data_IF_205651914399
#
_entry.id   IF_205651914399
#
_cell.length_a   1.000
_cell.length_b   1.000
_cell.length_c   1.000
_cell.angle_alpha   90.00
_cell.angle_beta   90.00
_cell.angle_gamma   90.00
#
_symmetry.space_group_name_H-M   'P 1'
#
loop_
_entity.id
_entity.type
_entity.pdbx_description
1 polymer ?
#
# COMPACT_ATOMS: atom_id res chain seq x y z
N UNK A 1 -3.54 10.31 -11.35
CA UNK A 1 -4.92 10.24 -11.43
C UNK A 1 -5.49 11.78 -10.37
N UNK A 2 -6.15 12.74 -10.92
CA UNK A 2 -7.25 13.68 -10.33
C UNK A 2 -8.48 13.46 -11.06
N UNK A 3 -9.26 14.48 -10.09
CA UNK A 3 -10.73 14.47 -10.72
C UNK A 3 -10.54 15.23 -12.14
N UNK A 4 -9.55 15.80 -12.84
CA UNK A 4 -9.83 15.52 -14.02
C UNK A 4 -10.25 14.55 -14.97
N UNK A 5 -9.35 13.63 -14.59
CA UNK A 5 -9.49 11.84 -15.12
C UNK A 5 -10.78 11.43 -14.45
N UNK A 6 -11.53 11.42 -14.33
CA UNK A 6 -12.88 10.92 -14.01
C UNK A 6 -14.13 11.69 -15.03
N UNK A 7 -15.26 11.00 -15.21
CA UNK A 7 -16.14 11.77 -15.87
C UNK A 7 -16.58 12.83 -15.51
N UNK A 8 -16.86 14.28 -16.24
CA UNK A 8 -16.96 15.59 -15.67
C UNK A 8 -17.96 15.45 -15.33
N UNK A 9 -19.45 14.81 -15.54
CA UNK A 9 -20.66 14.70 -15.23
C UNK A 9 -21.08 14.35 -13.77
N UNK A 10 -20.15 12.82 -13.37
CA UNK A 10 -19.48 12.26 -11.98
C UNK A 10 -18.82 12.74 -11.31
N UNK A 11 -18.14 14.27 -11.44
CA UNK A 11 -17.51 15.01 -10.74
C UNK A 11 -18.61 16.50 -10.19
N UNK A 12 -19.27 16.75 -10.94
CA UNK A 12 -20.49 16.85 -11.09
C UNK A 12 -21.58 16.64 -9.86
N UNK A 13 -21.82 15.72 -10.30
CA UNK A 13 -23.00 15.11 -8.82
C UNK A 13 -22.20 14.62 -7.77
N UNK A 14 -20.96 14.35 -7.57
CA UNK A 14 -20.09 14.35 -6.88
C UNK A 14 -20.07 15.06 -5.81
N UNK A 15 -19.58 16.27 -6.67
CA UNK A 15 -19.42 17.83 -5.76
C UNK A 15 -20.92 18.25 -5.11
N UNK A 16 -21.83 17.95 -5.64
CA UNK A 16 -23.37 18.30 -5.60
C UNK A 16 -23.97 17.26 -3.82
N UNK A 17 -23.01 15.66 -4.25
CA UNK A 17 -23.85 15.17 -3.00
C UNK A 17 -22.76 15.36 -2.03
N UNK A 18 -21.28 16.03 -1.69
CA UNK A 18 -20.77 16.80 -0.73
C UNK A 18 -21.22 18.05 -0.78
N UNK A 19 -21.56 18.68 -1.13
CA UNK A 19 -22.10 19.98 -0.29
C UNK A 19 -23.40 20.15 0.18
N UNK A 20 -24.19 18.75 -0.31
CA UNK A 20 -26.10 19.08 0.23
C UNK A 20 -25.57 17.79 1.33
N UNK A 21 -24.68 16.84 1.48
CA UNK A 21 -24.74 16.09 2.43
C UNK A 21 -25.54 15.14 2.08
N UNK A 22 -25.91 14.82 0.84
CA UNK A 22 -26.78 13.90 0.32
C UNK A 22 -26.37 12.67 -0.23
N UNK A 23 -27.06 11.31 0.01
CA UNK A 23 -26.84 9.79 -0.41
C UNK A 23 -26.15 10.23 -1.90
N UNK A 24 -25.02 9.80 -2.15
CA UNK A 24 -24.05 9.95 -3.89
C UNK A 24 -25.15 8.98 -4.53
N UNK A 25 -25.25 9.28 -5.96
CA UNK A 25 -26.48 8.32 -7.16
C UNK A 25 -25.06 8.70 -8.22
N UNK A 26 -25.24 7.70 -9.13
CA UNK A 26 -24.73 8.42 -10.13
C UNK A 26 -25.19 7.19 -11.31
N UNK A 27 -26.14 7.32 -12.01
CA UNK A 27 -26.60 6.66 -13.26
C UNK A 27 -26.34 6.46 -14.32
N UNK A 28 -25.12 6.97 -14.79
CA UNK A 28 -24.63 6.92 -16.32
C UNK A 28 -23.64 5.67 -16.37
N UNK A 29 -23.76 4.76 -17.62
CA UNK A 29 -22.73 3.83 -17.47
C UNK A 29 -21.22 4.35 -17.83
N UNK A 30 -20.40 3.64 -16.75
CA UNK A 30 -18.93 3.61 -17.44
C UNK A 30 -18.41 3.01 -17.94
N UNK A 31 -17.38 3.46 -18.66
CA UNK A 31 -16.16 2.37 -19.43
C UNK A 31 -15.52 1.88 -18.32
N UNK A 32 -15.58 0.28 -18.42
CA UNK A 32 -14.91 -0.48 -17.13
C UNK A 32 -13.51 -1.72 -17.94
N UNK A 33 -12.59 -1.23 -17.67
CA UNK A 33 -11.24 -2.35 -18.08
C UNK A 33 -11.24 -3.06 -17.07
N UNK A 34 -11.31 -2.83 -15.82
CA UNK A 34 -11.36 -3.70 -14.59
C UNK A 34 -12.52 -4.67 -14.36
N UNK A 35 -11.98 -5.87 -14.29
CA UNK A 35 -13.53 -6.89 -13.62
C UNK A 35 -14.52 -5.98 -12.39
N UNK A 36 -15.85 -6.17 -12.44
CA UNK A 36 -16.19 -5.98 -10.89
C UNK A 36 -15.92 -6.78 -9.66
N UNK A 37 -14.89 -7.28 -9.33
CA UNK A 37 -14.62 -8.18 -8.32
C UNK A 37 -13.72 -7.63 -7.22
N UNK A 38 -14.33 -7.88 -6.41
CA UNK A 38 -13.82 -7.42 -5.34
C UNK A 38 -13.16 -8.89 -4.24
N UNK A 39 -11.91 -8.52 -4.23
CA UNK A 39 -10.81 -9.58 -3.33
C UNK A 39 -10.63 -9.24 -2.04
N UNK A 40 -10.89 -9.62 -0.91
CA UNK A 40 -10.90 -9.14 0.51
C UNK A 40 -10.03 -10.85 1.27
N UNK A 41 -9.16 -10.79 2.21
CA UNK A 41 -8.73 -11.86 2.63
C UNK A 41 -8.64 -11.91 3.89
N UNK A 42 -8.65 -13.22 5.07
CA UNK A 42 -8.69 -12.90 6.30
C UNK A 42 -8.18 -14.61 6.35
N UNK A 43 -7.62 -13.96 7.78
CA UNK A 43 -7.13 -16.03 8.30
C UNK A 43 -7.92 -17.19 8.25
N UNK A 44 -9.87 -16.57 8.19
CA UNK A 44 -10.39 -17.70 8.61
C UNK A 44 -11.66 -17.15 8.14
N UNK A 45 -13.05 -17.33 8.18
CA UNK A 45 -14.67 -16.86 7.78
C UNK A 45 -14.91 -15.81 8.78
N UNK A 46 -14.25 -15.90 10.24
CA UNK A 46 -15.04 -15.23 11.30
C UNK A 46 -14.23 -13.34 11.26
N UNK A 47 -15.25 -13.15 10.69
CA UNK A 47 -14.24 -11.46 10.51
C UNK A 47 -14.29 -10.78 12.11
N UNK A 48 -13.66 -10.14 12.26
CA UNK A 48 -13.63 -9.93 13.66
C UNK A 48 -14.77 -8.15 13.56
N UNK A 49 -15.60 -7.83 14.24
CA UNK A 49 -16.51 -6.93 14.97
C UNK A 49 -15.90 -5.69 14.43
N UNK A 50 -14.79 -5.56 14.86
CA UNK A 50 -13.74 -3.96 14.48
C UNK A 50 -14.06 -3.85 12.79
N UNK A 51 -13.88 -4.70 12.10
CA UNK A 51 -13.94 -4.74 10.52
C UNK A 51 -15.26 -5.31 10.08
N UNK A 52 -16.14 -5.41 10.37
CA UNK A 52 -17.54 -6.37 9.76
C UNK A 52 -18.47 -4.81 9.10
N UNK A 53 -17.55 -3.62 9.49
CA UNK A 53 -18.47 -2.26 8.90
C UNK A 53 -17.83 -2.15 7.80
N UNK A 54 -16.32 -2.17 7.74
CA UNK A 54 -15.02 -1.91 6.13
C UNK A 54 -15.94 -3.35 5.98
N UNK A 55 -15.79 -4.27 5.87
CA UNK A 55 -16.26 -5.14 5.22
C UNK A 55 -17.58 -5.19 4.12
N UNK A 56 -18.76 -4.65 5.01
CA UNK A 56 -20.18 -4.67 4.82
C UNK A 56 -20.28 -3.55 3.70
N UNK A 57 -19.48 -2.22 3.92
CA UNK A 57 -19.85 -1.33 3.39
C UNK A 57 -19.08 -1.39 1.72
N UNK A 58 -18.41 -2.04 1.40
CA UNK A 58 -17.87 -3.20 0.06
C UNK A 58 -18.77 -3.10 -0.82
N UNK A 59 -19.28 -3.94 0.11
CA UNK A 59 -20.95 -5.06 -0.46
C UNK A 59 -21.85 -4.08 -0.56
N UNK A 60 -22.46 -3.22 0.09
CA UNK A 60 -23.31 -1.81 0.53
C UNK A 60 -23.08 -1.03 -0.89
N UNK A 61 -21.56 -0.54 -1.00
CA UNK A 61 -21.82 0.54 -1.97
C UNK A 61 -21.18 -0.23 -3.47
N UNK A 62 -21.18 -1.65 -3.87
CA UNK A 62 -20.81 -2.18 -4.60
C UNK A 62 -21.79 -3.61 -4.83
N UNK A 63 -22.89 -3.53 -5.17
CA UNK A 63 -23.88 -4.63 -5.13
C UNK A 63 -23.61 -5.28 -6.00
N UNK A 64 -23.46 -4.81 -7.40
CA UNK A 64 -23.38 -5.52 -8.18
C UNK A 64 -22.00 -6.31 -8.27
N UNK A 65 -20.78 -5.72 -7.58
CA UNK A 65 -19.80 -6.93 -8.24
C UNK A 65 -19.47 -8.37 -7.30
N UNK A 66 -19.08 -8.86 -7.74
CA UNK A 66 -18.64 -10.46 -7.56
C UNK A 66 -17.54 -9.95 -6.00
N UNK A 67 -17.98 -10.95 -4.49
CA UNK A 67 -17.61 -10.61 -3.50
C UNK A 67 -16.61 -11.78 -3.61
N UNK A 68 -15.23 -12.00 -3.59
CA UNK A 68 -14.65 -13.00 -3.44
C UNK A 68 -13.85 -12.77 -2.16
N UNK A 69 -13.58 -13.62 -0.87
CA UNK A 69 -13.57 -13.75 0.20
C UNK A 69 -12.53 -15.09 0.21
N UNK A 70 -11.31 -14.51 0.85
CA UNK A 70 -10.20 -15.42 0.59
C UNK A 70 -9.40 -15.75 1.99
N UNK A 71 -9.73 -17.00 2.40
CA UNK A 71 -9.23 -17.68 4.03
C UNK A 71 -7.43 -18.25 3.53
N UNK A 72 -6.94 -18.18 4.70
CA UNK A 72 -5.35 -18.49 4.60
C UNK A 72 -5.53 -19.76 3.99
N UNK A 73 -6.52 -21.05 4.01
CA UNK A 73 -6.55 -21.88 3.39
C UNK A 73 -7.06 -22.14 2.23
N UNK A 74 -8.22 -21.41 1.65
CA UNK A 74 -8.24 -21.58 0.61
C UNK A 74 -7.41 -20.33 -0.44
N UNK A 75 -6.82 -19.23 0.11
CA UNK A 75 -5.62 -18.76 -0.35
C UNK A 75 -4.78 -19.87 -0.75
N UNK A 76 -4.25 -20.32 0.43
CA UNK A 76 -3.00 -21.43 -0.42
C UNK A 76 -3.45 -22.48 -1.64
N UNK A 77 -4.38 -22.98 -1.03
CA UNK A 77 -5.16 -24.11 -2.06
C UNK A 77 -5.15 -23.19 -3.53
N UNK A 78 -5.52 -22.15 -3.86
CA UNK A 78 -5.56 -20.83 -4.99
C UNK A 78 -3.73 -21.21 -5.20
N UNK A 79 -3.11 -20.85 -4.84
CA UNK A 79 -1.76 -20.78 -5.47
C UNK A 79 -1.37 -22.09 -5.93
N UNK A 80 -1.24 -23.27 -4.72
CA UNK A 80 -1.25 -24.90 -5.02
C UNK A 80 -1.53 -25.54 -6.35
N UNK A 81 -2.88 -24.68 -6.44
CA UNK A 81 -3.92 -25.40 -8.34
C UNK A 81 -3.42 -24.28 -9.60
N UNK A 82 -3.03 -23.35 -9.51
CA UNK A 82 -3.20 -21.71 -10.54
C UNK A 82 -1.14 -21.90 -10.89
N UNK A 83 -0.35 -22.00 -9.47
CA UNK A 83 0.56 -21.56 -9.11
C UNK A 83 1.65 -22.21 -8.54
N UNK A 84 2.03 -23.82 -8.81
CA UNK A 84 2.08 -24.85 -8.00
C UNK A 84 3.76 -24.41 -7.34
N UNK A 85 4.42 -23.90 -8.41
CA UNK A 85 5.82 -23.43 -9.01
C UNK A 85 6.19 -22.73 -7.35
N UNK A 86 5.34 -21.93 -7.03
CA UNK A 86 5.33 -20.50 -5.92
C UNK A 86 5.18 -21.21 -4.44
N UNK A 87 4.47 -22.71 -4.47
CA UNK A 87 4.46 -23.21 -3.10
C UNK A 87 5.74 -23.58 -2.04
N UNK A 88 6.67 -23.62 -2.49
CA UNK A 88 8.07 -24.05 -1.88
C UNK A 88 8.73 -22.36 -1.28
N UNK A 89 8.16 -21.32 -1.80
CA UNK A 89 8.24 -19.61 -1.23
C UNK A 89 7.03 -19.69 -0.37
N UNK A 90 5.86 -19.81 -0.74
CA UNK A 90 4.47 -19.29 -0.07
C UNK A 90 4.60 -20.02 1.49
N UNK A 91 5.16 -21.59 1.48
CA UNK A 91 5.06 -21.91 2.74
C UNK A 91 6.38 -21.59 3.41
N UNK A 92 7.38 -21.03 2.84
CA UNK A 92 8.87 -20.41 3.29
C UNK A 92 8.79 -19.32 4.16
N UNK A 93 7.77 -18.47 3.89
CA UNK A 93 7.37 -17.22 4.71
C UNK A 93 7.61 -17.45 6.28
N UNK A 94 8.21 -16.66 6.88
CA UNK A 94 8.08 -16.52 8.28
C UNK A 94 7.19 -16.05 9.02
N UNK A 95 6.54 -15.01 8.53
CA UNK A 95 5.36 -13.86 8.61
C UNK A 95 4.20 -14.51 7.62
N UNK A 96 2.82 -14.73 8.48
CA UNK A 96 1.55 -14.99 8.04
C UNK A 96 1.01 -13.56 7.19
N UNK A 97 1.55 -12.41 6.93
CA UNK A 97 0.93 -11.67 6.34
C UNK A 97 1.63 -11.10 4.97
N UNK A 98 3.42 -12.54 5.05
CA UNK A 98 3.70 -12.08 3.64
C UNK A 98 3.26 -13.30 3.00
N UNK A 99 2.49 -13.80 3.17
CA UNK A 99 1.57 -14.98 2.51
C UNK A 99 0.29 -13.88 2.05
N UNK A 100 -0.06 -13.12 3.09
CA UNK A 100 -1.47 -11.95 2.73
C UNK A 100 -1.02 -11.05 1.30
N UNK A 101 0.49 -10.35 1.78
CA UNK A 101 0.81 -9.78 0.71
C UNK A 101 0.92 -10.27 -0.89
N UNK A 102 1.45 -11.61 -0.62
CA UNK A 102 1.68 -11.95 -1.73
C UNK A 102 0.58 -12.88 -2.48
N UNK A 103 -0.11 -13.41 -1.74
CA UNK A 103 -1.53 -13.55 -2.52
C UNK A 103 -2.52 -12.25 -3.49
N UNK A 104 -2.33 -11.72 -3.29
CA UNK A 104 -3.04 -10.46 -3.41
C UNK A 104 -2.79 -10.03 -5.22
N UNK A 105 -1.41 -10.31 -5.38
CA UNK A 105 -0.93 -9.98 -6.20
C UNK A 105 -1.13 -11.00 -7.63
N UNK A 106 -1.20 -12.62 -7.22
CA UNK A 106 -1.79 -13.54 -7.47
C UNK A 106 -3.48 -13.70 -8.36
N UNK A 107 -3.52 -13.20 -7.12
CA UNK A 107 -5.25 -13.04 -7.14
C UNK A 107 -5.11 -12.12 -8.77
N UNK A 108 -4.86 -10.62 -8.31
CA UNK A 108 -5.32 -9.74 -9.25
C UNK A 108 -4.57 -10.09 -10.76
N UNK A 109 -4.06 -10.58 -10.77
CA UNK A 109 -3.06 -11.35 -12.17
C UNK A 109 -4.10 -12.20 -12.73
N UNK A 110 -4.62 -13.08 -11.93
CA UNK A 110 -5.03 -14.18 -12.06
C UNK A 110 -7.17 -13.61 -12.83
N UNK A 111 -7.70 -12.94 -11.95
CA UNK A 111 -9.02 -12.54 -12.24
C UNK A 111 -8.87 -11.20 -12.51
N UNK A 112 -7.92 -9.95 -12.20
CA UNK A 112 -8.19 -9.15 -12.43
C UNK A 112 -9.12 -8.27 -10.90
N UNK A 113 -9.51 -7.23 -11.24
CA UNK A 113 -10.43 -6.80 -10.14
C UNK A 113 -9.35 -5.73 -9.06
N UNK A 114 -10.37 -5.64 -8.08
CA UNK A 114 -9.67 -4.74 -6.80
C UNK A 114 -9.52 -5.44 -5.97
N UNK A 115 -8.32 -5.48 -5.06
CA UNK A 115 -8.37 -5.79 -3.69
C UNK A 115 -7.91 -5.15 -2.47
N UNK A 116 -9.19 -5.75 -1.84
CA UNK A 116 -9.07 -4.55 -0.33
C UNK A 116 -9.02 -4.64 0.88
N UNK A 117 -8.02 -4.64 1.78
CA UNK A 117 -7.82 -5.26 2.87
C UNK A 117 -8.65 -4.77 3.92
N UNK A 118 -9.21 -5.90 4.75
CA UNK A 118 -10.32 -5.68 5.56
C UNK A 118 -10.17 -4.37 6.51
N UNK A 119 -9.70 -4.21 6.99
CA UNK A 119 -9.48 -2.53 7.93
C UNK A 119 -10.32 -1.33 6.76
N UNK A 120 -9.97 -1.23 5.39
CA UNK A 120 -10.78 -0.52 4.55
C UNK A 120 -12.29 -0.76 3.97
N UNK A 121 -12.79 0.49 4.59
CA UNK A 121 -14.18 0.50 3.92
C UNK A 121 -14.30 1.31 2.38
N UNK A 122 -15.34 0.65 1.68
CA UNK A 122 -15.95 1.46 0.53
C UNK A 122 -16.66 2.56 1.01
N UNK A 123 -16.74 4.18 0.56
CA UNK A 123 -17.20 4.75 0.60
C UNK A 123 -18.37 5.45 -0.18
N UNK A 124 -18.33 4.96 -1.50
CA UNK A 124 -19.12 4.82 -2.66
C UNK A 124 -18.97 3.75 -3.76
N UNK A 125 -19.35 3.57 -4.83
CA UNK A 125 -19.48 2.97 -6.16
C UNK A 125 -17.76 2.82 -6.10
N UNK A 126 -17.30 2.17 -6.95
CA UNK A 126 -15.43 2.54 -7.35
C UNK A 126 -15.69 1.99 -8.90
N UNK A 127 -16.72 1.84 -9.44
CA UNK A 127 -17.25 2.04 -10.90
C UNK A 127 -16.55 2.97 -11.78
N UNK A 128 -16.16 4.29 -10.96
CA UNK A 128 -15.17 5.50 -11.95
C UNK A 128 -13.75 4.91 -11.63
N UNK A 129 -13.20 4.13 -10.57
CA UNK A 129 -11.57 3.58 -10.81
C UNK A 129 -11.51 2.61 -12.01
N UNK A 130 -13.21 1.99 -12.33
CA UNK A 130 -12.72 0.82 -13.26
C UNK A 130 -11.85 1.11 -14.72
N UNK A 131 -12.12 2.19 -14.86
CA UNK A 131 -11.59 3.25 -15.75
C UNK A 131 -10.07 2.77 -16.73
N UNK A 132 -9.26 2.93 -15.77
CA UNK A 132 -8.21 2.59 -16.15
C UNK A 132 -7.32 1.35 -15.47
N UNK A 133 -6.64 0.82 -16.48
CA UNK A 133 -6.21 -0.48 -16.16
C UNK A 133 -5.17 -1.41 -15.29
N UNK A 134 -4.76 -0.52 -14.54
CA UNK A 134 -4.23 -0.50 -13.27
C UNK A 134 -3.83 0.64 -12.05
N UNK A 135 -4.15 0.42 -10.95
CA UNK A 135 -3.68 1.92 -10.06
C UNK A 135 -3.69 1.30 -8.85
N UNK A 136 -2.92 2.10 -7.85
CA UNK A 136 -2.33 1.98 -6.26
C UNK A 136 -2.58 3.25 -5.74
N UNK A 137 -2.89 3.06 -4.52
CA UNK A 137 -3.04 4.29 -3.86
C UNK A 137 -1.93 5.27 -3.53
N UNK A 138 -1.35 6.48 -3.59
CA UNK A 138 -0.20 7.04 -3.20
C UNK A 138 -0.79 7.14 -1.42
N UNK A 139 0.63 7.08 -0.64
CA UNK A 139 0.56 6.83 0.89
C UNK A 139 1.65 7.97 1.11
N UNK A 140 1.20 8.32 2.25
CA UNK A 140 2.24 9.12 3.10
C UNK A 140 3.15 8.27 3.91
N UNK A 141 4.63 8.71 4.23
CA UNK A 141 5.46 9.73 3.80
C UNK A 141 5.63 9.69 2.21
N UNK A 142 5.85 8.22 1.73
CA UNK A 142 6.05 8.38 0.48
C UNK A 142 5.63 6.43 -0.27
N UNK A 143 5.60 6.73 -1.63
CA UNK A 143 5.27 5.55 -2.24
C UNK A 143 3.89 5.96 -2.65
N UNK A 144 3.41 4.34 -2.24
CA UNK A 144 2.23 3.84 -3.04
C UNK A 144 1.96 2.94 -1.55
N UNK A 145 0.88 2.73 -1.28
CA UNK A 145 0.61 1.48 -0.10
C UNK A 145 0.24 0.49 -1.14
N UNK A 146 -0.13 -0.83 -0.91
CA UNK A 146 -0.31 -2.28 -1.20
C UNK A 146 -1.88 -2.86 -0.45
N UNK A 147 -1.98 -2.25 0.40
CA UNK A 147 -3.50 -2.38 1.16
C UNK A 147 -4.84 -2.19 -0.07
N UNK A 148 -5.01 -1.87 -0.57
CA UNK A 148 -5.70 -1.57 -2.10
C UNK A 148 -4.84 -1.34 -3.00
N UNK A 149 -5.20 -2.17 -4.36
CA UNK A 149 -4.64 -2.59 -5.17
C UNK A 149 -5.48 -2.82 -6.58
N UNK A 150 -5.56 -2.55 -7.76
CA UNK A 150 -6.35 -3.23 -9.10
C UNK A 150 -5.61 -3.10 -10.02
N UNK A 151 -6.04 -4.00 -10.99
CA UNK A 151 -5.75 -4.07 -12.40
C UNK A 151 -6.54 -4.95 -13.15
N UNK A 152 -6.61 -4.51 -14.17
CA UNK A 152 -7.17 -6.26 -15.50
C UNK A 152 -6.46 -7.35 -15.29
N UNK A 153 -7.09 -8.29 -15.67
CA UNK A 153 -6.32 -9.73 -15.36
C UNK A 153 -5.19 -9.48 -16.58
N UNK A 154 -4.07 -10.43 -15.50
CA UNK A 154 -2.96 -9.98 -16.47
C UNK A 154 -1.89 -9.39 -16.61
N UNK A 155 -2.52 -8.22 -15.96
CA UNK A 155 -1.67 -6.68 -16.34
C UNK A 155 -0.08 -6.80 -16.06
N UNK A 156 1.10 -6.42 -17.05
CA UNK A 156 2.27 -6.68 -16.99
C UNK A 156 2.70 -6.28 -15.28
N UNK A 157 2.39 -5.57 -14.82
CA UNK A 157 2.90 -4.99 -13.73
C UNK A 157 2.65 -5.46 -12.61
N UNK A 158 1.44 -6.36 -12.51
CA UNK A 158 1.41 -7.27 -11.12
C UNK A 158 2.11 -8.38 -11.71
N UNK A 159 2.01 -8.81 -12.57
CA UNK A 159 2.81 -10.07 -13.20
C UNK A 159 4.32 -10.10 -12.94
N UNK A 160 4.50 -8.96 -13.09
CA UNK A 160 6.24 -8.95 -12.27
C UNK A 160 6.10 -8.42 -10.96
N UNK A 161 5.40 -8.25 -10.34
CA UNK A 161 4.70 -7.96 -8.81
C UNK A 161 4.81 -9.53 -8.32
N UNK A 162 4.32 -10.57 -8.60
CA UNK A 162 4.21 -11.37 -8.17
C UNK A 162 5.38 -12.74 -8.99
N UNK A 163 6.16 -12.36 -10.21
CA UNK A 163 7.55 -13.20 -9.96
C UNK A 163 9.04 -12.60 -9.10
N UNK A 164 8.74 -11.51 -8.94
CA UNK A 164 9.52 -10.73 -7.94
C UNK A 164 9.50 -10.98 -6.72
N UNK A 165 8.63 -11.90 -5.74
CA UNK A 165 8.74 -12.41 -4.56
C UNK A 165 9.29 -13.00 -4.26
N UNK A 166 10.14 -14.00 -5.61
CA UNK A 166 10.98 -15.03 -5.43
C UNK A 166 12.19 -14.72 -4.83
N UNK A 167 12.55 -13.18 -5.61
CA UNK A 167 14.09 -12.82 -5.40
C UNK A 167 14.03 -12.11 -4.19
N UNK A 168 12.81 -11.92 -3.66
CA UNK A 168 12.65 -10.91 -2.02
C UNK A 168 12.32 -11.95 -0.92
N UNK A 169 12.57 -13.28 -1.00
CA UNK A 169 12.10 -13.51 0.39
C UNK A 169 13.55 -13.83 1.05
N UNK A 170 13.91 -12.76 1.15
CA UNK A 170 15.34 -12.77 2.42
C UNK A 170 14.82 -12.01 3.91
N UNK A 171 15.29 -12.51 4.77
CA UNK A 171 15.15 -11.68 6.36
C UNK A 171 15.93 -10.68 6.09
N UNK A 172 14.96 -9.75 6.82
CA UNK A 172 15.84 -8.60 6.93
C UNK A 172 15.88 -8.28 8.49
N UNK A 173 16.66 -8.33 9.09
CA UNK A 173 16.56 -7.52 10.66
C UNK A 173 15.26 -8.48 11.25
N UNK A 174 14.34 -6.84 11.69
CA UNK A 174 13.35 -7.90 12.63
C UNK A 174 12.20 -7.97 11.46
N UNK A 175 10.82 -8.47 11.97
CA UNK A 175 9.55 -8.54 11.80
C UNK A 175 9.25 -7.39 10.54
N UNK A 176 9.14 -6.03 11.04
CA UNK A 176 8.48 -4.96 10.36
C UNK A 176 9.30 -5.05 9.26
N UNK A 177 10.77 -5.03 9.03
CA UNK A 177 11.52 -4.69 8.06
C UNK A 177 11.45 -5.74 7.36
N UNK A 178 11.54 -6.76 7.60
CA UNK A 178 11.14 -8.16 6.37
C UNK A 178 9.82 -7.97 5.69
N UNK A 179 9.02 -7.93 6.61
CA UNK A 179 7.52 -7.89 5.76
C UNK A 179 7.59 -6.88 4.63
N UNK A 180 7.98 -5.55 5.53
CA UNK A 180 7.46 -4.22 4.22
C UNK A 180 8.53 -4.16 3.07
N UNK A 181 9.60 -4.73 2.80
CA UNK A 181 10.52 -5.26 1.69
C UNK A 181 10.63 -6.49 0.90
N UNK A 182 10.05 -7.57 2.04
CA UNK A 182 10.05 -8.65 1.00
C UNK A 182 8.68 -8.69 0.31
N UNK A 183 7.52 -8.41 0.78
CA UNK A 183 5.84 -8.45 -0.07
C UNK A 183 5.23 -7.37 0.19
N UNK A 184 5.72 -6.47 1.29
CA UNK A 184 4.97 -5.06 1.30
C UNK A 184 5.11 -3.75 1.03
N UNK A 185 4.58 -2.51 1.35
CA UNK A 185 4.89 -1.00 0.18
C UNK A 185 6.05 -1.01 -0.17
N UNK A 186 7.11 -1.11 0.28
CA UNK A 186 8.22 -1.03 -0.47
C UNK A 186 8.74 -1.82 -1.58
N UNK A 187 8.50 -2.93 -1.53
CA UNK A 187 9.04 -4.45 -2.27
C UNK A 187 8.09 -3.75 -3.57
N UNK A 188 6.33 -3.04 -3.65
CA UNK A 188 5.55 -2.34 -4.22
C UNK A 188 6.58 -1.08 -5.17
N UNK A 189 6.95 -0.08 -3.70
CA UNK A 189 6.95 0.62 -4.51
C UNK A 189 8.71 0.43 -5.64
N UNK A 190 10.01 -0.37 -4.87
CA UNK A 190 10.69 -0.90 -5.45
C UNK A 190 10.55 -1.06 -7.04
N UNK A 191 9.28 -1.95 -7.33
CA UNK A 191 8.84 -2.95 -8.32
C UNK A 191 8.45 -1.51 -9.66
N UNK A 192 7.28 -0.58 -8.93
CA UNK A 192 6.94 0.04 -9.68
C UNK A 192 7.86 1.39 -9.71
N UNK A 193 9.10 1.73 -9.15
CA UNK A 193 10.00 2.94 -9.46
C UNK A 193 11.00 2.49 -10.32
N UNK A 194 10.94 1.16 -10.91
CA UNK A 194 11.74 0.48 -11.95
C UNK A 194 10.69 0.16 -13.52
N UNK A 195 9.36 0.06 -13.52
CA UNK A 195 8.25 0.30 -14.10
C UNK A 195 8.46 1.38 -14.72
N UNK A 196 8.14 2.62 -13.84
CA UNK A 196 7.75 3.92 -14.47
C UNK A 196 9.33 4.33 -15.01
N UNK A 197 10.47 3.83 -14.55
CA UNK A 197 11.59 4.37 -15.41
C UNK A 197 11.68 3.49 -17.07
N UNK A 198 11.01 2.29 -16.39
CA UNK A 198 11.57 1.61 -17.99
C UNK A 198 10.26 2.06 -18.93
N UNK A 199 9.08 1.95 -18.45
CA UNK A 199 7.61 2.37 -19.60
C UNK A 199 7.04 3.58 -19.45
N UNK A 200 7.64 5.00 -18.53
CA UNK A 200 7.07 5.61 -18.04
C UNK A 200 5.61 5.44 -17.36
N UNK A 201 5.02 6.49 -17.34
CA UNK A 201 3.52 6.81 -16.76
C UNK A 201 2.20 6.05 -17.20
N UNK A 202 2.57 5.52 -18.40
CA UNK A 202 1.92 5.16 -20.05
C UNK A 202 0.51 5.07 -19.97
N UNK A 203 -0.16 5.82 -20.80
CA UNK A 203 -1.51 5.56 -21.09
C UNK A 203 -1.34 4.35 -22.11
N UNK A 204 -2.62 3.80 -21.97
CA UNK A 204 -2.89 2.78 -23.25
C UNK A 204 -3.07 1.16 -22.03
N UNK A 205 -3.27 0.03 -22.55
CA UNK A 205 -3.76 -1.14 -22.04
C UNK A 205 -2.43 -1.66 -20.73
N UNK A 206 -1.59 -0.98 -20.58
CA UNK A 206 -0.43 -1.46 -19.59
C UNK A 206 -0.08 -0.24 -18.58
N UNK A 207 -1.14 0.80 -19.13
CA UNK A 207 -0.93 1.94 -18.08
C UNK A 207 -1.43 2.17 -16.65
N UNK A 208 -0.88 2.22 -15.67
CA UNK A 208 -0.47 2.67 -14.39
C UNK A 208 -1.09 3.61 -13.83
N UNK A 209 -2.02 3.85 -12.65
CA UNK A 209 -2.50 4.99 -12.50
C UNK A 209 -2.21 5.18 -10.70
N UNK A 210 -1.73 6.40 -10.45
CA UNK A 210 -1.50 6.68 -9.07
C UNK A 210 -2.50 7.01 -8.57
N UNK A 211 -3.58 6.94 -7.53
CA UNK A 211 -4.59 7.57 -6.83
C UNK A 211 -4.05 8.31 -5.76
N UNK A 212 -4.88 10.14 -5.87
CA UNK A 212 -3.96 10.91 -4.83
C UNK A 212 -4.75 10.36 -3.71
N UNK A 213 -3.98 11.13 -2.83
CA UNK A 213 -4.41 11.06 -1.61
C UNK A 213 -5.80 11.45 -0.88
N UNK A 214 -6.31 12.31 -2.09
CA UNK A 214 -7.73 13.06 -1.98
C UNK A 214 -8.76 11.91 -2.17
N UNK A 215 -8.57 10.79 -2.74
CA UNK A 215 -9.68 9.51 -3.05
C UNK A 215 -9.32 8.32 -2.34
N UNK A 216 -7.82 8.34 -1.31
CA UNK A 216 -7.97 7.28 -0.86
C UNK A 216 -8.24 7.98 0.90
N UNK A 217 -7.52 8.99 1.37
CA UNK A 217 -7.31 9.53 2.65
C UNK A 217 -8.91 9.89 3.45
N UNK A 218 -9.11 11.06 4.03
CA UNK A 218 -10.21 11.05 5.26
C UNK A 218 -11.13 12.58 4.53
N UNK A 219 -10.72 12.59 2.63
CA UNK A 219 -11.43 13.93 2.67
C UNK A 219 -13.03 13.58 2.33
N UNK A 220 -13.89 14.41 1.89
CA UNK A 220 -15.23 14.21 0.96
C UNK A 220 -15.00 13.15 -0.30
N UNK A 221 -14.04 13.64 -0.91
CA UNK A 221 -13.58 12.72 -1.98
C UNK A 221 -13.28 11.59 -1.80
N UNK A 222 -13.38 11.39 -0.61
CA UNK A 222 -12.49 9.67 -1.12
C UNK A 222 -13.20 8.11 -1.20
N UNK A 223 -12.84 7.63 -1.70
CA UNK A 223 -13.45 5.84 -2.16
C UNK A 223 -13.52 5.00 -1.37
N UNK A 224 -11.98 5.50 0.08
CA UNK A 224 -12.09 4.74 0.89
C UNK A 224 -12.20 4.99 2.31
N UNK A 225 -12.31 4.80 3.27
CA UNK A 225 -12.22 5.22 4.59
C UNK A 225 -11.13 3.72 5.26
N UNK A 226 -10.64 4.62 6.34
CA UNK A 226 -9.28 3.65 6.93
C UNK A 226 -9.49 3.10 8.54
N UNK A 227 -9.94 1.98 9.04
CA UNK A 227 -9.67 1.53 10.48
C UNK A 227 -8.31 1.08 11.11
N UNK A 228 -8.25 0.70 11.74
CA UNK A 228 -7.04 0.31 12.75
C UNK A 228 -6.92 -1.13 12.27
N UNK A 229 -5.68 -1.04 11.61
CA UNK A 229 -5.44 -2.90 10.71
C UNK A 229 -4.96 -3.49 12.16
N UNK A 230 -4.04 -4.94 11.83
CA UNK A 230 -3.57 -5.78 13.05
C UNK A 230 -2.18 -5.86 12.43
N UNK A 231 -2.18 -5.78 11.44
CA UNK A 231 -0.87 -6.86 10.65
C UNK A 231 0.21 -6.06 10.75
N UNK A 232 0.50 -4.81 11.45
CA UNK A 232 1.45 -4.15 11.55
C UNK A 232 1.63 -3.15 12.96
N UNK A 233 1.60 -4.23 13.95
CA UNK A 233 1.61 -3.91 15.39
C UNK A 233 2.45 -4.93 16.39
N UNK A 234 3.52 -4.02 16.46
CA UNK A 234 4.52 -4.40 17.10
C UNK A 234 5.21 -3.76 17.94
N UNK A 235 6.71 -4.27 18.74
CA UNK A 235 7.96 -2.86 19.31
C UNK A 235 8.74 -1.99 18.58
N UNK A 236 8.93 -3.31 17.48
CA UNK A 236 9.63 -3.24 15.84
C UNK A 236 9.20 -1.87 15.16
N UNK A 237 7.65 -2.28 15.04
CA UNK A 237 6.74 -0.99 14.42
C UNK A 237 7.24 0.28 15.27
N UNK A 238 6.60 0.18 16.65
CA UNK A 238 7.26 1.31 17.85
C UNK A 238 8.19 1.57 17.57
N UNK A 239 9.15 0.99 17.16
CA UNK A 239 10.67 1.40 17.16
C UNK A 239 11.13 1.83 16.07
N UNK A 240 10.57 1.97 14.93
CA UNK A 240 10.67 1.93 13.48
C UNK A 240 10.19 3.59 13.43
N UNK A 241 8.62 3.83 14.13
CA UNK A 241 8.00 4.96 14.11
C UNK A 241 9.20 6.02 14.76
N UNK A 242 9.15 5.47 16.06
CA UNK A 242 10.35 6.29 16.74
C UNK A 242 11.60 6.65 16.16
N UNK A 243 12.50 6.24 15.63
CA UNK A 243 13.30 6.01 14.88
C UNK A 243 13.29 7.35 13.60
N UNK A 244 12.00 7.31 12.79
CA UNK A 244 11.66 7.71 11.40
C UNK A 244 11.16 9.38 12.00
N UNK A 245 10.44 9.29 13.51
CA UNK A 245 10.33 10.86 14.03
C UNK A 245 11.60 11.57 14.09
N UNK A 246 12.20 10.98 14.56
CA UNK A 246 13.51 11.40 15.38
C UNK A 246 14.68 11.72 14.19
N UNK A 247 14.49 11.04 13.12
CA UNK A 247 15.84 10.95 12.07
C UNK A 247 16.35 11.95 11.56
N UNK A 248 16.14 13.20 11.69
CA UNK A 248 16.51 14.51 11.37
C UNK A 248 17.44 14.83 12.84
N UNK A 249 17.29 14.87 14.32
CA UNK A 249 17.84 14.79 15.09
C UNK A 249 18.98 13.68 15.36
N UNK A 250 18.60 12.51 15.42
CA UNK A 250 19.56 11.33 14.84
C UNK A 250 20.81 12.03 13.83
N UNK A 251 20.34 12.14 12.58
CA UNK A 251 21.42 13.35 11.69
C UNK A 251 22.17 14.11 12.02
N UNK A 252 21.53 15.22 12.93
CA UNK A 252 21.71 16.42 13.79
C UNK A 252 22.90 15.96 14.63
N UNK A 253 22.79 14.80 15.39
CA UNK A 253 24.01 13.70 16.35
C UNK A 253 24.52 13.49 15.73
N UNK A 254 24.70 13.57 14.57
CA UNK A 254 25.97 12.66 13.72
C UNK A 254 26.80 13.47 13.13
N UNK A 255 26.04 14.56 12.66
CA UNK A 255 27.06 15.77 11.98
C UNK A 255 27.66 16.75 12.87
N UNK A 256 26.68 16.84 14.50
CA UNK A 256 27.38 18.18 15.45
C UNK A 256 27.84 17.50 15.91
N UNK A 257 27.79 15.79 16.51
CA UNK A 257 28.40 15.38 17.83
C UNK A 257 29.94 15.63 17.50
N UNK A 258 30.53 15.22 16.54
CA UNK A 258 32.19 15.32 15.68
C UNK A 258 32.52 16.60 15.96
N UNK A 259 31.77 17.57 15.52
CA UNK A 259 32.40 18.81 15.60
C UNK A 259 31.99 19.41 16.68
N UNK A 260 31.45 19.57 18.09
CA UNK A 260 31.33 19.56 19.10
C UNK A 260 32.59 19.01 19.62
N UNK A 261 32.84 17.80 19.61
CA UNK A 261 34.13 17.10 20.13
C UNK A 261 34.99 17.00 19.21
N UNK A 262 35.50 17.79 18.21
CA UNK A 262 36.38 18.15 18.36
C UNK A 262 36.55 19.71 18.58
N UNK A 263 35.46 20.61 18.29
CA UNK A 263 35.86 21.96 19.33
C UNK A 263 36.40 21.85 20.44
N UNK A 264 35.44 20.88 21.46
CA UNK A 264 36.11 20.66 22.66
C UNK A 264 37.83 20.37 23.13
N UNK A 265 38.02 19.71 22.36
CA UNK A 265 39.45 18.86 21.55
C UNK A 265 40.49 20.27 21.40
N UNK A 266 40.12 21.32 20.64
CA UNK A 266 40.79 22.52 20.34
C UNK A 266 40.78 23.04 21.00
N UNK A 267 39.47 23.49 21.83
CA UNK A 267 39.58 24.29 22.99
C UNK A 267 40.90 23.78 24.12
N UNK A 268 40.48 22.58 24.53
CA UNK A 268 41.70 21.82 25.33
C UNK A 268 43.27 21.85 24.96
N UNK A 269 43.03 22.05 23.70
CA UNK A 269 44.98 21.74 23.40
C UNK A 269 45.35 23.32 23.12
N UNK A 270 44.34 24.42 23.08
CA UNK A 270 44.98 25.54 23.28
C UNK A 270 45.01 26.08 24.59
N UNK A 271 44.23 25.66 25.65
CA UNK A 271 44.02 25.94 26.74
C UNK A 271 45.35 25.35 27.61
N UNK A 272 45.97 24.14 26.93
CA UNK A 272 47.11 22.77 27.55
C UNK A 272 48.49 24.56 27.36
N UNK A 273 48.09 24.86 25.99
CA UNK A 273 49.88 25.51 25.44
C UNK A 273 49.59 27.19 26.26
N UNK A 274 48.36 27.27 26.61
CA UNK A 274 48.41 28.79 27.33
C UNK A 274 48.90 28.52 28.96
N UNK A 275 49.15 27.30 29.03
CA UNK A 275 49.60 26.65 30.66
C UNK A 275 51.20 26.54 30.39
N UNK A 276 51.47 26.09 29.45
CA UNK A 276 52.79 25.64 29.53
C UNK A 276 53.42 27.05 29.11
N UNK A 277 53.33 27.86 28.57
CA UNK A 277 53.84 28.94 28.06
C UNK A 277 54.28 30.23 28.83
N UNK A 278 53.24 29.87 29.74
CA UNK A 278 53.80 31.08 31.20
C UNK A 278 54.45 30.32 32.03
N UNK A 279 55.72 29.28 32.21
CA UNK A 279 56.97 28.45 32.89
C UNK A 279 57.88 29.87 32.76
#
# INVERSE_FOLDING_TARGET
MTLSDLPPDYVRSLSESINQDTPFTYNNSLSTQIPRIIHQTYKSTTIPEKWLYSYNSCKEQNPTYTHMFWTDESGRQFIESHFPWFIPTYDSYPYPIERVDSIRYFLLWHYGGIYIDLDVSCRRPLDPLLAFPAWFPKTQPYGVSNDIMASTPRHPIILKLALSLQDHNGRLGTGYTTVFWATGPMFVNVILGRWFKAVGDGDGEDGVRILPPMFYDRTGYSFFGHREGSSWHGGDVAVAKWTYERLWWLLGIVTLGPAVLMGVCRRRRTCRDLYFNRV
#
